data_IF_291006230264
#
_entry.id   IF_291006230264
#
_cell.length_a   1.000
_cell.length_b   1.000
_cell.length_c   1.000
_cell.angle_alpha   90.00
_cell.angle_beta   90.00
_cell.angle_gamma   90.00
#
_symmetry.space_group_name_H-M   'P 1'
#
loop_
_entity.id
_entity.type
_entity.pdbx_description
1 polymer ?
#
# COMPACT_ATOMS: atom_id res chain seq x y z
N UNK A 1 21.00 75.13 -39.39
CA UNK A 1 19.94 75.82 -38.36
C UNK A 1 19.37 75.34 -37.57
N UNK A 2 19.87 74.59 -36.40
CA UNK A 2 19.86 75.35 -35.19
C UNK A 2 18.50 75.51 -34.40
N UNK A 3 18.62 75.28 -33.16
CA UNK A 3 19.51 74.34 -31.56
C UNK A 3 18.86 73.19 -30.99
N UNK A 4 19.41 72.32 -30.47
CA UNK A 4 19.69 72.50 -28.71
C UNK A 4 18.82 72.68 -27.94
N UNK A 5 19.35 71.76 -27.17
CA UNK A 5 20.28 71.81 -26.14
C UNK A 5 19.66 70.71 -24.91
N UNK A 6 20.64 69.65 -24.84
CA UNK A 6 21.96 69.36 -23.39
C UNK A 6 21.15 68.87 -21.81
N UNK A 7 21.31 67.73 -21.72
CA UNK A 7 22.81 67.01 -21.01
C UNK A 7 22.44 67.66 -19.17
N UNK A 8 22.86 66.59 -17.92
CA UNK A 8 23.71 66.03 -17.72
C UNK A 8 23.62 65.21 -16.55
N UNK A 9 23.60 63.87 -16.35
CA UNK A 9 24.28 63.15 -15.95
C UNK A 9 25.08 63.62 -14.28
N UNK A 10 25.68 62.41 -13.31
CA UNK A 10 26.19 62.30 -12.24
C UNK A 10 25.99 62.76 -10.75
N UNK A 11 26.84 61.89 -9.49
CA UNK A 11 27.53 60.18 -9.58
C UNK A 11 26.87 60.81 -8.23
N UNK A 12 27.26 58.74 -7.41
CA UNK A 12 27.23 58.41 -6.37
C UNK A 12 27.79 59.43 -5.32
N UNK A 13 27.27 58.82 -4.21
CA UNK A 13 28.36 58.46 -2.66
C UNK A 13 27.14 58.30 -1.75
N UNK A 14 27.83 56.62 -0.55
CA UNK A 14 27.60 56.50 0.54
C UNK A 14 28.89 56.79 0.70
N UNK A 15 28.98 56.60 2.33
CA UNK A 15 28.06 56.08 3.69
C UNK A 15 28.01 57.17 4.77
N UNK A 16 27.48 56.87 6.10
CA UNK A 16 27.44 57.35 6.88
C UNK A 16 26.23 56.93 8.02
N UNK A 17 27.17 56.32 8.99
CA UNK A 17 26.45 55.46 10.24
C UNK A 17 26.52 56.65 11.34
N UNK A 18 25.58 57.27 12.11
CA UNK A 18 25.56 57.55 13.16
C UNK A 18 24.40 56.95 14.67
N UNK A 19 25.32 56.54 15.96
CA UNK A 19 24.69 56.13 16.63
C UNK A 19 23.63 57.05 17.84
N UNK A 20 22.65 56.07 18.44
CA UNK A 20 22.12 56.73 19.90
C UNK A 20 21.79 57.84 20.24
N UNK A 21 20.19 57.80 20.58
CA UNK A 21 19.87 58.83 22.31
C UNK A 21 18.70 58.30 22.60
N UNK A 22 18.43 57.28 23.36
CA UNK A 22 17.06 56.78 23.94
C UNK A 22 16.48 58.08 25.01
N UNK A 23 15.03 58.09 25.13
CA UNK A 23 14.79 58.26 26.64
C UNK A 23 13.32 57.81 26.66
N UNK A 24 12.85 57.22 27.78
CA UNK A 24 11.86 56.56 28.17
C UNK A 24 10.85 57.28 28.74
N UNK A 25 9.52 57.71 28.25
CA UNK A 25 8.37 58.12 28.94
C UNK A 25 7.21 56.63 29.01
N UNK A 26 6.55 56.59 30.09
CA UNK A 26 6.11 55.50 30.90
C UNK A 26 4.69 56.11 31.06
N UNK A 27 3.11 55.20 30.82
CA UNK A 27 1.97 55.28 30.98
C UNK A 27 1.29 55.48 30.14
N UNK A 28 0.10 54.60 29.68
CA UNK A 28 -0.32 53.26 30.47
C UNK A 28 -1.54 53.03 29.46
N UNK A 29 -2.22 52.27 29.49
CA UNK A 29 -3.20 51.63 29.09
C UNK A 29 -3.73 50.08 28.43
N UNK A 30 -4.37 49.17 29.31
CA UNK A 30 -5.28 48.01 29.46
C UNK A 30 -4.92 47.67 28.06
N UNK A 31 -4.75 46.60 28.24
CA UNK A 31 -4.37 44.82 27.12
C UNK A 31 -5.71 44.36 27.90
N UNK A 32 -6.91 44.01 26.46
CA UNK A 32 -7.55 43.34 26.84
C UNK A 32 -7.26 41.96 26.19
N UNK A 33 -6.97 40.64 27.24
CA UNK A 33 -6.98 39.22 26.57
C UNK A 33 -7.93 38.80 26.83
N UNK A 34 -8.25 38.21 25.18
CA UNK A 34 -9.83 37.37 25.44
C UNK A 34 -9.14 36.03 25.52
N UNK A 35 -9.85 35.09 26.80
CA UNK A 35 -9.29 33.85 27.06
C UNK A 35 -10.50 32.82 26.65
N UNK A 36 -10.13 32.29 25.53
CA UNK A 36 -11.12 30.94 25.27
C UNK A 36 -10.51 29.69 26.49
N UNK A 37 -12.05 29.53 27.22
CA UNK A 37 -12.14 28.41 28.12
C UNK A 37 -12.03 27.19 27.11
N UNK A 38 -11.14 25.95 27.74
CA UNK A 38 -11.42 24.68 27.14
C UNK A 38 -12.00 23.94 28.55
N UNK A 39 -13.28 23.45 28.64
CA UNK A 39 -13.50 22.20 30.22
C UNK A 39 -13.04 21.06 29.54
N UNK A 40 -12.27 20.57 30.87
CA UNK A 40 -12.10 19.07 30.90
C UNK A 40 -12.44 18.91 32.41
N UNK A 41 -13.78 18.02 32.86
CA UNK A 41 -14.18 17.35 33.97
C UNK A 41 -13.48 16.49 33.60
N UNK A 42 -12.56 16.29 35.15
CA UNK A 42 -12.26 15.08 35.73
C UNK A 42 -13.07 14.24 36.49
N UNK A 43 -13.25 13.03 36.82
CA UNK A 43 -14.22 12.29 37.53
C UNK A 43 -12.74 11.39 38.60
N UNK A 44 -13.23 10.92 39.91
CA UNK A 44 -12.79 11.06 40.90
C UNK A 44 -11.34 9.52 40.56
N UNK A 45 -10.46 9.66 41.01
CA UNK A 45 -9.47 8.35 41.41
C UNK A 45 -9.60 7.79 43.17
N UNK A 46 -10.01 6.62 43.15
CA UNK A 46 -10.37 6.06 44.27
C UNK A 46 -8.67 4.95 44.75
N UNK A 47 -7.73 5.20 45.61
CA UNK A 47 -7.20 4.10 46.32
C UNK A 47 -6.29 2.55 45.67
N UNK A 48 -4.95 2.62 45.72
CA UNK A 48 -4.36 1.37 45.83
C UNK A 48 -3.33 1.97 46.50
N UNK A 49 -2.72 1.06 47.47
CA UNK A 49 -1.87 1.50 48.57
C UNK A 49 -0.12 0.83 47.61
N UNK A 50 0.62 1.61 48.74
CA UNK A 50 2.28 1.44 48.26
C UNK A 50 2.69 -0.40 48.85
N UNK A 51 3.46 -0.74 48.25
CA UNK A 51 4.09 -1.76 48.70
C UNK A 51 5.96 -1.20 48.22
N UNK A 52 6.55 -0.99 48.61
CA UNK A 52 8.27 -1.12 48.43
C UNK A 52 8.62 -2.63 48.53
N UNK A 53 9.64 -2.88 47.33
CA UNK A 53 10.29 -3.75 47.59
C UNK A 53 11.89 -3.62 47.08
N UNK A 54 12.40 -4.35 47.78
CA UNK A 54 14.28 -3.69 47.59
C UNK A 54 14.89 -3.58 46.49
N UNK A 55 15.83 -2.65 46.35
CA UNK A 55 17.04 -2.70 45.29
C UNK A 55 17.86 -4.05 45.86
N UNK A 56 18.47 -5.01 44.65
CA UNK A 56 19.71 -6.01 45.41
C UNK A 56 20.80 -5.31 44.27
N UNK A 57 21.97 -4.83 44.27
CA UNK A 57 22.84 -4.80 44.08
C UNK A 57 24.41 -5.79 44.62
N UNK A 58 24.73 -6.90 43.63
CA UNK A 58 25.87 -7.42 43.93
C UNK A 58 26.56 -8.55 43.16
N UNK A 59 27.24 -8.88 42.61
CA UNK A 59 28.66 -8.59 42.55
C UNK A 59 28.45 -9.25 41.83
N UNK A 60 30.11 -8.91 40.76
CA UNK A 60 31.36 -9.53 38.99
C UNK A 60 31.89 -11.02 40.09
N UNK A 61 31.97 -11.53 39.42
CA UNK A 61 33.35 -12.36 39.74
C UNK A 61 33.94 -13.56 37.97
N UNK A 62 34.59 -12.63 37.04
CA UNK A 62 34.93 -12.84 35.78
C UNK A 62 35.90 -14.49 36.36
N UNK A 63 36.20 -15.33 35.06
CA UNK A 63 37.27 -15.96 34.45
C UNK A 63 36.82 -17.32 33.54
N UNK A 64 37.68 -17.10 32.83
CA UNK A 64 37.92 -18.05 31.76
C UNK A 64 36.96 -18.50 31.03
N UNK A 65 37.15 -17.80 29.46
CA UNK A 65 37.03 -18.47 28.31
C UNK A 65 37.70 -19.83 27.92
N UNK A 66 36.77 -21.14 28.16
CA UNK A 66 37.79 -22.40 27.72
C UNK A 66 37.26 -22.47 26.31
N UNK A 67 38.31 -22.30 25.36
CA UNK A 67 38.11 -22.83 23.86
C UNK A 67 37.63 -24.44 23.54
N UNK A 68 36.63 -24.69 23.42
CA UNK A 68 36.18 -25.88 22.78
C UNK A 68 36.03 -26.08 20.91
N UNK A 69 36.49 -26.91 21.14
CA UNK A 69 37.02 -27.00 19.22
C UNK A 69 35.81 -27.89 18.83
N UNK A 70 35.05 -27.53 17.47
CA UNK A 70 34.38 -28.43 16.88
C UNK A 70 34.40 -29.99 16.50
N UNK A 71 33.68 -30.62 16.82
CA UNK A 71 34.01 -31.92 16.28
C UNK A 71 32.16 -31.97 16.05
N UNK A 72 31.80 -32.55 14.92
CA UNK A 72 30.56 -32.82 14.29
C UNK A 72 30.80 -34.37 14.23
N UNK A 73 30.20 -35.00 15.13
CA UNK A 73 29.75 -36.57 15.05
C UNK A 73 28.40 -36.36 14.56
N UNK A 74 28.39 -37.05 13.27
CA UNK A 74 26.95 -37.05 12.66
C UNK A 74 26.27 -39.09 12.78
N UNK A 75 25.62 -38.73 13.65
CA UNK A 75 24.54 -39.91 13.72
C UNK A 75 23.64 -40.57 12.64
N UNK A 76 23.05 -41.65 12.20
CA UNK A 76 22.35 -41.78 11.27
C UNK A 76 21.14 -42.58 12.01
N UNK A 77 20.26 -41.79 11.54
CA UNK A 77 18.65 -42.59 11.92
C UNK A 77 18.30 -43.55 11.18
N UNK A 78 18.15 -45.09 11.21
CA UNK A 78 17.28 -45.76 10.46
C UNK A 78 15.74 -45.76 10.27
N UNK A 79 15.32 -45.62 9.06
CA UNK A 79 14.13 -45.10 8.36
C UNK A 79 13.60 -46.50 8.71
N UNK A 80 12.56 -46.65 9.17
CA UNK A 80 10.95 -47.73 9.47
C UNK A 80 10.60 -48.07 8.29
N UNK A 81 10.69 -49.30 7.35
CA UNK A 81 9.65 -49.22 6.10
C UNK A 81 8.61 -49.61 6.75
N UNK A 82 7.18 -49.29 6.20
CA UNK A 82 6.07 -49.06 6.18
C UNK A 82 5.70 -50.65 4.83
N UNK A 83 5.52 -51.88 5.62
CA UNK A 83 4.61 -52.81 4.53
C UNK A 83 3.71 -52.37 3.94
N UNK A 84 3.52 -52.61 2.52
CA UNK A 84 2.07 -52.99 2.18
C UNK A 84 1.44 -53.95 2.07
N UNK A 85 0.30 -54.19 1.98
CA UNK A 85 -0.23 -55.03 2.26
C UNK A 85 -1.66 -55.49 1.25
N UNK A 86 -1.04 -56.30 0.30
CA UNK A 86 -1.84 -57.09 -0.57
C UNK A 86 -1.60 -58.38 -0.83
N UNK A 87 -2.46 -58.90 -0.69
CA UNK A 87 -3.18 -60.41 -0.75
C UNK A 87 -4.19 -60.73 -0.48
N UNK A 88 -5.22 -61.16 -1.43
CA UNK A 88 -6.36 -61.54 -2.23
C UNK A 88 -7.76 -62.31 -1.44
N UNK A 89 -8.74 -62.11 -2.72
CA UNK A 89 -10.06 -62.87 -2.36
C UNK A 89 -9.66 -64.83 -2.64
N UNK A 90 -10.03 -64.83 -1.64
CA UNK A 90 -10.06 -67.00 -1.62
C UNK A 90 -11.43 -66.99 -0.86
N UNK A 91 -11.72 -67.66 -1.49
CA UNK A 91 -13.66 -68.49 -0.82
C UNK A 91 -13.46 -69.72 -0.23
N UNK A 92 -14.59 -69.33 1.09
CA UNK A 92 -15.31 -70.64 1.41
C UNK A 92 -14.43 -72.04 1.38
N UNK A 93 -14.65 -72.46 2.43
CA UNK A 93 -14.97 -74.10 2.91
C UNK A 93 -15.52 -74.25 4.61
N UNK A 94 -16.77 -74.59 4.55
CA UNK A 94 -17.37 -75.33 5.68
C UNK A 94 -16.98 -76.94 6.14
N UNK A 95 -16.23 -76.80 6.98
CA UNK A 95 -16.75 -77.90 8.32
C UNK A 95 -17.06 -77.54 9.66
N UNK A 96 -18.07 -78.04 10.28
CA UNK A 96 -18.78 -78.46 11.53
C UNK A 96 -17.81 -79.29 12.16
N UNK A 97 -17.89 -78.30 13.55
CA UNK A 97 -18.12 -79.24 15.06
C UNK A 97 -17.33 -78.61 15.90
N UNK A 98 -17.85 -78.43 17.08
CA UNK A 98 -17.01 -78.22 18.42
C UNK A 98 -17.63 -77.14 19.32
N UNK A 99 -18.42 -77.07 19.96
CA UNK A 99 -19.06 -76.54 21.26
C UNK A 99 -18.19 -75.56 21.83
N UNK A 100 -17.89 -74.26 22.72
CA UNK A 100 -17.22 -73.72 23.59
C UNK A 100 -17.89 -72.06 23.85
N UNK A 101 -19.12 -72.56 24.68
CA UNK A 101 -19.84 -71.24 25.21
C UNK A 101 -18.66 -70.03 26.01
N UNK A 102 -18.95 -68.97 24.90
CA UNK A 102 -17.81 -67.35 25.24
C UNK A 102 -18.24 -66.62 24.26
N UNK A 103 -19.54 -65.65 24.51
CA UNK A 103 -19.68 -64.45 24.45
C UNK A 103 -20.01 -63.28 22.66
N UNK A 104 -21.09 -62.65 23.30
CA UNK A 104 -21.68 -61.81 22.51
C UNK A 104 -22.72 -62.10 21.69
N UNK A 105 -23.58 -62.11 22.07
CA UNK A 105 -25.36 -61.45 21.52
C UNK A 105 -25.15 -60.35 20.65
N UNK A 106 -24.32 -60.15 19.19
CA UNK A 106 -24.71 -58.94 19.03
C UNK A 106 -26.11 -59.32 18.34
N UNK A 107 -27.16 -58.25 18.84
CA UNK A 107 -28.90 -58.69 18.21
C UNK A 107 -28.39 -57.90 16.68
N UNK A 108 -28.36 -59.06 15.57
CA UNK A 108 -28.58 -57.81 14.36
C UNK A 108 -29.92 -57.30 14.21
N UNK A 109 -30.79 -57.67 14.56
CA UNK A 109 -32.13 -57.04 13.85
C UNK A 109 -32.44 -55.53 14.13
N UNK A 110 -31.99 -54.92 14.91
CA UNK A 110 -31.38 -53.65 14.92
C UNK A 110 -30.67 -52.90 13.97
N UNK A 111 -30.91 -52.74 12.62
CA UNK A 111 -30.32 -51.77 11.76
C UNK A 111 -29.65 -50.77 12.86
N UNK A 112 -27.77 -50.95 12.83
CA UNK A 112 -27.02 -50.04 13.34
C UNK A 112 -27.82 -48.47 13.11
N UNK A 113 -28.42 -47.51 13.46
CA UNK A 113 -28.41 -46.29 12.77
C UNK A 113 -26.72 -46.28 13.31
N UNK A 114 -26.59 -46.26 11.25
CA UNK A 114 -25.82 -45.01 11.41
C UNK A 114 -25.96 -43.77 11.33
N UNK A 115 -26.43 -43.08 12.48
CA UNK A 115 -26.67 -41.94 12.71
C UNK A 115 -25.95 -40.95 11.97
N UNK A 116 -26.89 -40.44 10.85
CA UNK A 116 -25.91 -39.49 10.28
C UNK A 116 -25.32 -38.41 11.04
N UNK A 117 -24.06 -38.50 10.34
CA UNK A 117 -23.36 -37.93 11.97
C UNK A 117 -23.74 -36.36 11.38
N UNK A 118 -24.19 -35.74 12.07
CA UNK A 118 -24.32 -34.29 12.48
C UNK A 118 -22.66 -33.41 12.60
N UNK A 119 -21.53 -34.38 12.14
CA UNK A 119 -20.58 -34.25 12.74
C UNK A 119 -19.35 -34.33 11.28
N UNK A 120 -20.08 -33.83 9.99
CA UNK A 120 -19.14 -33.18 9.20
C UNK A 120 -19.85 -32.00 8.49
N UNK A 121 -20.71 -31.18 9.43
CA UNK A 121 -20.89 -29.75 8.67
C UNK A 121 -19.82 -28.62 9.62
N UNK A 122 -18.39 -29.07 8.85
CA UNK A 122 -17.75 -27.50 8.76
C UNK A 122 -18.21 -26.16 8.90
N UNK A 123 -18.00 -25.37 9.50
CA UNK A 123 -19.11 -23.87 9.45
C UNK A 123 -17.86 -23.75 8.46
N UNK A 124 -18.16 -22.58 7.76
CA UNK A 124 -18.07 -21.87 6.37
C UNK A 124 -16.66 -20.97 7.27
N UNK A 125 -16.72 -20.45 8.81
CA UNK A 125 -15.40 -20.16 9.08
C UNK A 125 -14.34 -21.24 9.25
N UNK A 126 -14.73 -22.13 9.98
CA UNK A 126 -13.49 -23.11 10.16
C UNK A 126 -13.14 -23.78 8.88
N UNK A 127 -13.61 -23.72 7.92
CA UNK A 127 -13.22 -24.24 6.74
C UNK A 127 -12.19 -23.07 6.24
N UNK A 128 -12.11 -22.08 6.39
CA UNK A 128 -11.64 -20.61 6.32
C UNK A 128 -10.39 -20.56 7.37
N UNK A 129 -10.78 -21.10 8.47
CA UNK A 129 -9.44 -20.77 9.37
C UNK A 129 -8.57 -22.07 9.03
N UNK A 130 -8.68 -23.58 8.50
CA UNK A 130 -8.18 -24.49 7.94
C UNK A 130 -7.51 -24.08 7.02
N UNK A 131 -7.94 -23.24 6.06
CA UNK A 131 -7.28 -22.86 4.76
C UNK A 131 -6.35 -21.33 5.30
N UNK A 132 -6.48 -20.63 5.93
CA UNK A 132 -5.66 -19.73 6.40
C UNK A 132 -4.50 -19.95 6.94
N UNK A 133 -4.49 -21.39 7.91
CA UNK A 133 -3.28 -21.49 8.09
C UNK A 133 -2.53 -22.45 7.56
N UNK A 134 -3.18 -22.98 6.08
CA UNK A 134 -2.13 -23.91 5.08
C UNK A 134 -1.47 -22.34 4.51
N UNK A 135 -2.25 -21.29 3.65
CA UNK A 135 -1.66 -20.68 3.12
C UNK A 135 -1.62 -19.28 3.07
N UNK A 136 -1.85 -18.40 4.20
CA UNK A 136 -1.80 -17.07 4.61
C UNK A 136 -0.71 -17.07 6.13
N UNK A 137 -0.85 -17.99 7.05
CA UNK A 137 -0.54 -17.64 8.46
C UNK A 137 1.21 -17.12 8.28
N UNK A 138 1.71 -18.11 7.44
CA UNK A 138 3.26 -17.52 7.14
C UNK A 138 3.56 -16.25 6.83
N UNK A 139 3.11 -15.47 6.80
CA UNK A 139 3.15 -14.16 6.20
C UNK A 139 1.88 -12.66 7.07
N UNK A 140 0.95 -13.36 7.55
CA UNK A 140 -0.52 -12.69 7.98
C UNK A 140 -0.48 -13.01 9.31
N UNK A 141 0.30 -13.92 9.83
CA UNK A 141 0.39 -14.12 11.55
C UNK A 141 -0.98 -14.99 11.90
N UNK A 142 -0.98 -15.82 13.09
CA UNK A 142 -1.99 -16.27 13.46
C UNK A 142 -2.79 -15.45 13.73
N UNK A 143 -3.14 -14.64 14.33
CA UNK A 143 -3.80 -13.33 14.73
C UNK A 143 -4.28 -12.27 13.67
N UNK A 144 -3.94 -12.83 12.94
CA UNK A 144 -4.44 -11.98 11.27
C UNK A 144 -3.70 -10.25 11.30
N UNK A 145 -2.61 -10.27 12.45
CA UNK A 145 -2.03 -8.68 12.70
C UNK A 145 -0.72 -8.48 11.45
N UNK A 146 -0.51 -9.19 10.74
CA UNK A 146 0.90 -8.84 9.19
C UNK A 146 1.68 -9.26 10.41
N UNK A 147 2.31 -10.06 11.39
CA UNK A 147 3.22 -10.80 11.89
C UNK A 147 3.77 -12.23 12.44
N UNK A 148 3.57 -12.45 10.45
CA UNK A 148 4.04 -13.74 10.43
C UNK A 148 5.29 -13.76 10.57
N UNK A 149 5.43 -15.20 10.15
CA UNK A 149 7.18 -15.38 10.65
C UNK A 149 8.08 -14.58 9.14
N UNK A 150 7.49 -14.09 8.04
CA UNK A 150 7.87 -13.96 6.57
C UNK A 150 8.06 -12.69 7.09
N UNK A 151 7.03 -11.90 7.88
CA UNK A 151 6.65 -10.28 8.02
C UNK A 151 7.81 -9.39 7.83
N UNK A 152 8.70 -10.32 8.64
CA UNK A 152 9.99 -9.35 8.84
C UNK A 152 10.87 -8.83 7.54
N UNK A 153 10.73 -9.82 6.65
CA UNK A 153 11.55 -9.81 5.58
C UNK A 153 10.66 -9.21 4.48
N UNK A 154 9.79 -8.90 4.83
CA UNK A 154 8.91 -8.10 3.47
C UNK A 154 8.64 -7.00 3.31
N UNK A 155 8.83 -6.08 1.92
CA UNK A 155 8.29 -4.97 2.18
C UNK A 155 7.57 -4.82 0.41
N UNK A 156 6.43 -4.41 0.88
CA UNK A 156 5.47 -3.78 1.59
C UNK A 156 5.18 -5.28 2.94
N UNK A 157 4.92 -5.22 4.12
CA UNK A 157 5.02 -5.68 5.11
C UNK A 157 3.59 -6.17 4.63
N UNK A 158 2.88 -7.43 5.38
CA UNK A 158 1.75 -8.12 5.40
C UNK A 158 0.22 -7.24 5.68
N UNK A 159 -1.05 -7.37 5.60
CA UNK A 159 -2.07 -6.71 5.97
C UNK A 159 -2.04 -7.12 7.46
N UNK A 160 -2.09 -6.02 8.15
CA UNK A 160 -2.97 -6.67 9.33
C UNK A 160 -4.10 -6.62 9.19
N UNK A 161 -5.48 -7.32 9.38
CA UNK A 161 -6.84 -7.59 9.25
C UNK A 161 -7.33 -7.09 10.22
N UNK A 162 -6.73 -7.06 11.74
CA UNK A 162 -7.68 -6.68 12.82
C UNK A 162 -8.26 -5.32 12.88
N UNK A 163 -7.35 -4.76 11.97
CA UNK A 163 -7.71 -2.97 12.30
C UNK A 163 -9.12 -3.09 11.50
N UNK A 164 -9.49 -3.95 10.42
CA UNK A 164 -10.53 -3.59 9.35
C UNK A 164 -10.06 -2.69 8.35
N UNK A 165 -8.84 -2.57 8.04
CA UNK A 165 -8.19 -1.03 7.10
C UNK A 165 -7.81 -2.25 5.67
N UNK A 166 -8.71 -1.72 4.28
CA UNK A 166 -8.24 -2.55 3.65
C UNK A 166 -8.22 -1.29 2.27
N UNK A 167 -6.40 -1.65 1.67
CA UNK A 167 -6.24 -0.40 1.13
C UNK A 167 -7.06 -0.33 -0.43
N UNK A 168 -7.12 -1.55 -0.80
CA UNK A 168 -7.96 -1.44 -1.92
C UNK A 168 -9.04 -1.98 -2.18
N UNK A 169 -10.02 -1.24 -2.46
CA UNK A 169 -11.39 -1.71 -2.10
C UNK A 169 -12.24 -0.80 -3.23
N UNK A 170 -13.64 -1.12 -3.46
CA UNK A 170 -14.73 -0.71 -4.70
C UNK A 170 -15.29 0.46 -3.56
N UNK A 171 -15.26 0.17 -2.33
CA UNK A 171 -15.51 1.47 -1.12
C UNK A 171 -15.03 2.84 -1.22
N UNK A 172 -15.61 3.67 -0.64
CA UNK A 172 -14.74 4.75 -0.16
C UNK A 172 -13.12 4.60 0.61
N UNK A 173 -12.67 5.08 0.34
CA UNK A 173 -11.44 5.55 1.48
C UNK A 173 -11.67 5.63 3.21
N UNK A 174 -11.61 4.67 3.73
CA UNK A 174 -11.76 4.50 5.28
C UNK A 174 -12.99 3.49 5.62
N UNK A 175 -13.77 2.94 4.71
CA UNK A 175 -15.13 2.41 4.90
C UNK A 175 -14.18 0.94 4.38
N UNK A 176 -15.14 -0.30 4.94
CA UNK A 176 -15.20 -1.78 4.59
C UNK A 176 -15.01 -2.23 3.28
N UNK A 177 -14.33 -2.80 2.58
CA UNK A 177 -14.43 -3.28 1.66
C UNK A 177 -15.68 -4.24 1.31
N UNK A 178 -16.14 -5.14 0.11
CA UNK A 178 -17.27 -5.66 0.01
C UNK A 178 -16.56 -7.06 0.11
N UNK A 179 -17.22 -8.17 -0.52
CA UNK A 179 -16.90 -9.80 -0.15
C UNK A 179 -16.39 -9.65 -1.42
N UNK A 180 -16.43 -9.06 -2.53
CA UNK A 180 -16.25 -9.06 -3.84
C UNK A 180 -14.76 -8.45 -4.00
N UNK A 181 -14.40 -7.31 -3.25
CA UNK A 181 -12.66 -6.58 -3.31
C UNK A 181 -12.12 -7.52 -2.77
N UNK A 182 -12.44 -8.66 -1.81
CA UNK A 182 -11.46 -9.32 -0.77
C UNK A 182 -11.31 -10.14 -1.78
N UNK A 183 -12.08 -11.19 -2.37
CA UNK A 183 -12.40 -12.36 -3.32
C UNK A 183 -11.13 -11.61 -4.50
N UNK A 184 -11.58 -10.64 -5.37
CA UNK A 184 -10.66 -10.16 -6.27
C UNK A 184 -9.15 -9.58 -5.43
N UNK A 185 -8.79 -9.81 -4.46
CA UNK A 185 -7.65 -9.64 -3.88
C UNK A 185 -6.90 -10.60 -3.35
N UNK A 186 -7.87 -11.95 -2.65
CA UNK A 186 -7.26 -12.89 -2.84
C UNK A 186 -6.65 -13.43 -4.21
N UNK A 187 -7.96 -14.05 -5.40
CA UNK A 187 -7.72 -14.57 -6.50
C UNK A 187 -6.19 -13.78 -7.16
N UNK A 188 -6.41 -12.19 -7.49
CA UNK A 188 -5.37 -11.95 -8.57
C UNK A 188 -4.22 -11.65 -7.83
N UNK A 189 -3.90 -11.50 -6.53
CA UNK A 189 -3.01 -10.87 -5.66
C UNK A 189 -2.75 -9.55 -5.36
N UNK A 190 -1.33 -9.03 -5.00
CA UNK A 190 -1.15 -7.71 -5.03
C UNK A 190 0.18 -7.01 -5.92
N UNK A 191 0.81 -6.85 -7.25
CA UNK A 191 1.25 -7.16 -7.81
C UNK A 191 2.72 -6.21 -7.24
N UNK A 192 4.18 -6.28 -7.68
CA UNK A 192 5.16 -5.93 -6.55
C UNK A 192 5.12 -6.29 -5.28
N UNK A 193 4.20 -6.96 -4.79
CA UNK A 193 4.71 -7.47 -3.07
C UNK A 193 4.47 -8.38 -2.93
N UNK A 194 4.76 -9.61 -1.78
CA UNK A 194 4.91 -10.56 -2.14
C UNK A 194 3.41 -11.50 -1.74
N UNK A 195 2.22 -10.94 -1.82
CA UNK A 195 1.11 -11.70 -1.86
C UNK A 195 0.64 -12.26 -3.30
N UNK A 196 0.82 -13.29 -3.60
CA UNK A 196 0.49 -13.88 -4.58
C UNK A 196 -0.92 -14.02 -5.45
N UNK A 197 -1.38 -14.39 -6.23
CA UNK A 197 -2.66 -14.46 -6.84
C UNK A 197 -2.77 -16.20 -6.08
N UNK A 198 -4.08 -16.53 -5.68
CA UNK A 198 -4.62 -17.53 -5.53
C UNK A 198 -5.81 -17.87 -6.15
N UNK A 199 -5.85 -17.86 -7.16
CA UNK A 199 -6.79 -18.21 -8.61
C UNK A 199 -7.04 -19.66 -8.63
N UNK A 200 -5.94 -20.58 -8.52
CA UNK A 200 -6.36 -22.11 -8.19
C UNK A 200 -7.52 -22.38 -7.20
N UNK A 201 -7.07 -21.21 -5.88
CA UNK A 201 -7.85 -22.16 -4.91
C UNK A 201 -10.00 -22.34 -5.59
N UNK A 202 -10.38 -23.42 -5.21
CA UNK A 202 -11.75 -23.42 -5.02
C UNK A 202 -12.77 -21.99 -4.87
N UNK A 203 -13.93 -21.25 -5.62
CA UNK A 203 -14.29 -20.38 -4.49
C UNK A 203 -14.70 -20.38 -3.60
N UNK A 204 -15.31 -21.65 -3.39
CA UNK A 204 -15.75 -22.17 -1.59
C UNK A 204 -14.79 -21.58 -1.17
N UNK A 205 -13.32 -22.38 -0.85
CA UNK A 205 -12.38 -22.13 0.03
C UNK A 205 -12.31 -20.76 -0.06
N UNK A 206 -12.28 -19.87 -0.97
CA UNK A 206 -11.56 -18.51 -1.17
C UNK A 206 -13.31 -17.46 -0.58
N UNK A 207 -14.10 -17.95 -0.60
CA UNK A 207 -15.45 -17.27 0.39
C UNK A 207 -15.60 -18.15 1.89
N UNK A 208 -14.82 -19.30 1.93
CA UNK A 208 -14.22 -19.37 3.06
C UNK A 208 -13.12 -18.45 4.41
N UNK A 209 -12.35 -18.57 3.10
CA UNK A 209 -11.17 -17.83 3.75
C UNK A 209 -11.80 -15.79 3.98
N UNK A 210 -12.33 -15.38 3.08
CA UNK A 210 -13.35 -14.13 3.52
C UNK A 210 -14.38 -14.34 4.75
N UNK A 211 -15.02 -15.29 4.79
CA UNK A 211 -15.31 -15.24 6.29
C UNK A 211 -14.61 -15.75 7.58
N UNK A 212 -13.56 -16.32 7.34
CA UNK A 212 -12.46 -16.39 8.36
C UNK A 212 -11.65 -15.08 8.29
N UNK A 213 -11.33 -14.23 7.39
CA UNK A 213 -11.03 -12.85 7.73
C UNK A 213 -11.17 -12.22 8.14
N UNK A 214 -12.99 -11.65 8.53
CA UNK A 214 -13.75 -11.24 8.65
C UNK A 214 -13.88 -11.12 10.31
N UNK A 215 -13.51 -12.46 10.57
CA UNK A 215 -13.22 -12.40 12.23
C UNK A 215 -12.18 -11.80 13.07
N UNK A 216 -11.20 -11.44 12.41
CA UNK A 216 -10.09 -11.01 13.22
C UNK A 216 -10.30 -9.61 13.33
N UNK A 217 -11.50 -8.54 12.97
CA UNK A 217 -11.46 -7.49 13.58
C UNK A 217 -13.03 -7.27 13.95
N UNK A 218 -13.46 -6.65 15.03
CA UNK A 218 -14.90 -5.98 15.59
C UNK A 218 -15.80 -5.37 14.83
N UNK A 219 -14.97 -4.76 13.97
CA UNK A 219 -16.12 -3.60 12.84
C UNK A 219 -16.76 -4.35 11.62
N UNK A 220 -16.88 -5.59 11.44
CA UNK A 220 -17.65 -6.46 10.65
C UNK A 220 -18.96 -6.68 11.54
N UNK A 221 -18.35 -6.75 12.51
CA UNK A 221 -19.95 -7.05 13.51
C UNK A 221 -20.51 -5.92 13.77
N UNK A 222 -20.02 -4.55 13.79
CA UNK A 222 -20.41 -3.27 14.32
C UNK A 222 -20.67 -2.60 12.93
N UNK A 223 -20.33 -3.04 11.25
CA UNK A 223 -20.48 -2.17 10.86
C UNK A 223 -21.32 -3.01 9.75
N UNK A 224 -21.72 -2.65 8.32
CA UNK A 224 -22.03 -3.37 7.12
C UNK A 224 -21.17 -3.29 6.24
N UNK A 225 -20.51 -3.53 5.50
CA UNK A 225 -19.54 -3.54 4.36
C UNK A 225 -20.86 -2.13 3.63
N UNK A 226 -19.72 -0.92 3.48
CA UNK A 226 -20.14 -0.03 2.02
C UNK A 226 -20.83 -0.28 0.76
N UNK A 227 -21.59 0.29 0.40
CA UNK A 227 -22.23 0.75 -0.96
C UNK A 227 -20.76 0.46 -2.07
N UNK A 228 -20.07 -0.02 -2.95
CA UNK A 228 -19.56 0.47 -3.59
C UNK A 228 -19.79 1.90 -4.36
N UNK A 229 -18.55 2.73 -4.64
CA UNK A 229 -18.90 3.50 -5.29
C UNK A 229 -19.29 3.70 -6.79
N UNK A 230 -20.36 4.74 -7.31
CA UNK A 230 -21.17 4.41 -8.03
C UNK A 230 -20.00 4.12 -9.49
N UNK A 231 -20.60 3.61 -10.59
CA UNK A 231 -19.68 3.33 -11.45
C UNK A 231 -20.24 4.24 -12.39
N UNK A 232 -19.41 5.51 -13.23
CA UNK A 232 -19.88 6.28 -13.98
C UNK A 232 -19.39 5.63 -15.37
N UNK A 233 -20.25 6.04 -16.32
CA UNK A 233 -20.27 5.42 -17.81
C UNK A 233 -18.60 5.93 -18.29
N UNK A 234 -18.11 5.03 -19.25
CA UNK A 234 -16.95 5.48 -19.52
C UNK A 234 -17.03 5.69 -20.87
N UNK A 235 -17.16 7.16 -21.35
CA UNK A 235 -17.66 7.40 -23.05
C UNK A 235 -16.60 7.70 -23.80
N UNK A 236 -15.24 7.03 -23.45
CA UNK A 236 -13.69 6.53 -23.97
C UNK A 236 -14.30 5.35 -24.47
N UNK A 237 -14.44 4.02 -23.95
CA UNK A 237 -14.51 2.97 -23.80
C UNK A 237 -14.45 2.42 -25.29
N UNK A 238 -15.59 2.58 -25.80
CA UNK A 238 -16.29 2.29 -27.38
C UNK A 238 -14.76 2.80 -28.48
N UNK A 239 -14.07 3.93 -27.69
CA UNK A 239 -13.61 4.58 -29.37
C UNK A 239 -12.07 3.45 -29.26
N UNK A 240 -11.77 3.77 -30.54
CA UNK A 240 -10.42 2.80 -30.97
C UNK A 240 -9.01 3.28 -30.28
N UNK A 241 -8.67 4.79 -30.99
CA UNK A 241 -8.17 5.88 -29.97
C UNK A 241 -8.43 6.41 -28.68
N UNK A 242 -7.36 6.16 -28.04
CA UNK A 242 -7.86 6.42 -26.69
C UNK A 242 -6.83 8.72 -26.23
N UNK A 243 -6.66 8.99 -27.68
CA UNK A 243 -5.89 10.01 -27.32
C UNK A 243 -6.11 11.37 -26.66
N UNK A 244 -7.37 11.61 -27.07
CA UNK A 244 -8.11 12.59 -26.03
C UNK A 244 -8.55 12.09 -24.62
N UNK A 245 -8.62 10.88 -24.21
CA UNK A 245 -8.65 10.46 -22.88
C UNK A 245 -7.82 10.68 -22.02
N UNK A 246 -6.54 10.17 -23.17
CA UNK A 246 -5.16 10.32 -22.14
C UNK A 246 -4.76 11.73 -21.95
N UNK A 247 -4.74 12.79 -23.25
CA UNK A 247 -5.05 14.16 -23.18
C UNK A 247 -5.39 15.23 -22.15
N UNK A 248 -7.19 14.28 -21.61
CA UNK A 248 -7.66 15.47 -20.59
C UNK A 248 -7.40 14.53 -19.81
N UNK A 249 -6.73 13.21 -19.05
CA UNK A 249 -6.10 13.02 -17.91
C UNK A 249 -4.89 13.42 -18.01
N UNK A 250 -4.11 13.66 -18.74
CA UNK A 250 -2.91 14.18 -18.36
C UNK A 250 -3.21 16.05 -18.38
N UNK A 251 -4.23 17.22 -18.19
CA UNK A 251 -4.58 17.96 -18.11
C UNK A 251 -5.32 17.88 -16.48
N UNK A 252 -6.32 17.20 -16.20
CA UNK A 252 -6.85 16.79 -14.68
C UNK A 252 -5.64 16.23 -14.00
N UNK A 253 -4.94 15.23 -14.31
CA UNK A 253 -3.94 14.89 -13.38
C UNK A 253 -2.96 16.11 -12.85
N UNK A 254 -2.35 17.06 -13.64
CA UNK A 254 -1.67 18.07 -13.19
C UNK A 254 -2.40 19.10 -12.80
N UNK A 255 -3.07 19.75 -13.61
CA UNK A 255 -3.84 21.20 -13.23
C UNK A 255 -5.17 20.81 -12.34
N UNK A 256 -5.75 19.95 -12.44
CA UNK A 256 -6.91 20.07 -11.20
C UNK A 256 -6.51 19.60 -10.03
N UNK A 257 -6.54 17.68 -10.38
CA UNK A 257 -6.23 17.19 -9.33
C UNK A 257 -4.74 17.02 -8.40
N UNK A 258 -3.79 18.03 -9.07
CA UNK A 258 -2.54 17.74 -8.68
C UNK A 258 -1.61 16.98 -8.07
N UNK A 259 -1.97 15.58 -8.70
CA UNK A 259 -1.64 14.15 -8.31
C UNK A 259 -0.03 14.11 -8.05
N UNK A 260 0.77 15.31 -8.44
CA UNK A 260 2.13 15.18 -8.83
C UNK A 260 2.47 16.22 -7.04
N UNK A 261 1.61 16.28 -6.53
CA UNK A 261 1.96 16.89 -4.98
C UNK A 261 2.45 15.02 -4.32
N UNK A 262 1.88 14.11 -4.84
CA UNK A 262 2.28 12.71 -3.82
C UNK A 262 2.70 12.29 -5.18
N UNK A 263 2.58 11.37 -6.08
CA UNK A 263 3.06 10.77 -7.62
C UNK A 263 4.40 12.25 -8.11
N UNK A 264 5.31 11.13 -9.22
CA UNK A 264 6.21 12.45 -10.11
C UNK A 264 5.23 13.29 -10.91
N UNK A 265 5.64 14.28 -11.14
CA UNK A 265 4.81 14.86 -12.76
C UNK A 265 5.58 14.63 -13.55
N UNK A 266 4.77 14.06 -15.10
CA UNK A 266 5.12 13.47 -16.19
C UNK A 266 5.52 14.60 -17.02
N UNK A 267 5.64 16.23 -17.41
CA UNK A 267 4.99 17.12 -17.82
C UNK A 267 6.17 18.20 -17.07
N UNK A 268 6.49 19.51 -17.74
CA UNK A 268 7.07 20.21 -17.21
C UNK A 268 6.60 21.46 -16.17
N UNK A 269 6.90 22.30 -15.20
CA UNK A 269 6.86 23.01 -14.43
C UNK A 269 5.66 23.88 -15.31
N UNK A 270 6.35 24.72 -16.41
CA UNK A 270 5.43 25.37 -17.42
C UNK A 270 4.58 25.05 -17.59
N UNK A 271 4.43 23.70 -17.80
CA UNK A 271 2.70 22.73 -17.81
C UNK A 271 2.30 22.30 -17.08
N UNK A 272 2.48 22.10 -16.34
CA UNK A 272 1.54 21.77 -15.28
C UNK A 272 1.28 23.64 -14.78
N UNK A 273 1.70 24.76 -15.12
CA UNK A 273 1.03 26.23 -14.67
C UNK A 273 0.05 26.63 -15.57
N UNK A 274 0.47 26.38 -17.07
CA UNK A 274 -0.61 26.40 -17.85
C UNK A 274 -1.71 25.54 -18.09
N UNK A 275 -1.92 24.51 -17.62
CA UNK A 275 -3.00 23.38 -16.76
C UNK A 275 -3.68 24.05 -15.35
N UNK A 276 -2.44 24.65 -14.80
CA UNK A 276 -3.82 25.10 -13.39
C UNK A 276 -4.43 26.31 -14.15
N UNK A 277 -3.77 27.14 -15.15
CA UNK A 277 -4.51 28.22 -15.52
C UNK A 277 -5.96 27.63 -16.45
N UNK A 278 -5.68 26.66 -17.11
CA UNK A 278 -6.62 26.18 -17.85
C UNK A 278 -7.76 25.74 -16.76
N UNK A 279 -7.68 25.20 -15.55
CA UNK A 279 -8.68 24.46 -14.38
C UNK A 279 -8.98 26.27 -13.63
N UNK A 280 -8.32 27.46 -13.95
CA UNK A 280 -8.74 28.75 -13.60
C UNK A 280 -8.21 28.79 -12.01
N UNK A 281 -7.12 28.03 -11.78
CA UNK A 281 -6.18 27.69 -10.78
C UNK A 281 -5.34 28.89 -10.83
N UNK A 282 -4.49 29.76 -10.01
CA UNK A 282 -3.35 30.67 -10.58
C UNK A 282 -2.21 30.25 -10.41
N UNK A 283 -0.88 29.67 -11.17
CA UNK A 283 0.43 29.79 -11.51
C UNK A 283 0.97 29.87 -10.45
N UNK A 284 1.67 28.45 -10.73
CA UNK A 284 2.60 29.10 -9.32
C UNK A 284 4.08 29.05 -9.30
N UNK A 285 4.55 29.84 -8.46
CA UNK A 285 6.15 30.26 -8.49
C UNK A 285 7.01 29.23 -8.14
N UNK A 286 6.57 28.02 -7.67
CA UNK A 286 7.50 27.22 -6.91
C UNK A 286 6.49 25.31 -7.08
N UNK A 287 7.55 24.63 -7.37
CA UNK A 287 7.10 23.08 -6.81
C UNK A 287 7.96 22.78 -5.25
N UNK A 288 7.27 21.62 -5.52
CA UNK A 288 8.14 20.62 -4.61
C UNK A 288 9.39 20.20 -4.99
N UNK A 289 11.16 20.47 -4.49
CA UNK A 289 11.83 20.30 -5.25
C UNK A 289 12.05 18.40 -5.61
N UNK A 290 11.25 17.80 -5.09
CA UNK A 290 11.48 16.15 -6.32
C UNK A 290 10.52 15.99 -7.14
N UNK A 291 9.54 16.94 -7.83
CA UNK A 291 8.92 16.89 -8.45
C UNK A 291 8.51 15.73 -9.24
N UNK A 292 9.74 15.02 -10.38
CA UNK A 292 9.62 13.69 -11.12
C UNK A 292 9.67 12.78 -10.27
N UNK A 293 9.67 12.74 -8.65
CA UNK A 293 9.76 11.80 -7.80
C UNK A 293 9.11 11.76 -6.78
N UNK A 294 8.33 10.08 -6.71
CA UNK A 294 7.76 9.78 -5.57
C UNK A 294 7.54 10.65 -4.51
N UNK A 295 6.72 11.06 -4.01
CA UNK A 295 6.87 11.63 -2.50
C UNK A 295 6.30 10.50 -1.68
N UNK A 296 6.81 10.46 -0.29
CA UNK A 296 6.88 9.55 0.97
C UNK A 296 5.37 10.77 1.73
N UNK A 297 4.64 10.07 1.77
CA UNK A 297 3.70 10.01 2.74
C UNK A 297 3.29 9.16 4.21
N UNK A 298 3.41 9.78 5.10
CA UNK A 298 2.85 8.63 6.65
C UNK A 298 1.55 7.69 6.53
N UNK A 299 1.55 6.85 6.49
CA UNK A 299 0.00 6.10 6.61
C UNK A 299 -0.64 5.97 7.89
N UNK A 300 -1.79 5.38 8.08
CA UNK A 300 -2.12 5.04 9.21
C UNK A 300 -2.02 4.59 10.19
N UNK A 301 -1.19 3.26 9.74
CA UNK A 301 -0.26 2.86 10.80
C UNK A 301 0.98 3.90 11.10
N UNK A 302 1.76 4.73 10.57
CA UNK A 302 2.65 5.53 11.49
C UNK A 302 3.92 5.15 10.02
N UNK A 303 3.36 4.43 8.98
CA UNK A 303 4.79 4.19 8.28
C UNK A 303 4.63 4.81 7.22
N UNK A 304 5.97 5.03 6.11
CA UNK A 304 6.33 6.21 5.73
C UNK A 304 6.12 5.12 4.44
N UNK A 305 5.18 5.89 3.64
CA UNK A 305 4.95 4.46 1.63
C UNK A 305 5.09 5.95 0.76
N UNK A 306 5.28 5.37 -0.37
CA UNK A 306 5.81 5.94 -1.40
C UNK A 306 4.43 5.63 -2.74
N UNK A 307 3.93 6.30 -2.75
CA UNK A 307 3.23 6.17 -4.23
C UNK A 307 3.61 5.57 -5.48
N UNK A 308 3.19 5.00 -6.52
CA UNK A 308 4.23 4.18 -7.43
C UNK A 308 4.16 5.58 -8.49
N UNK A 309 5.77 5.16 -8.76
CA UNK A 309 6.07 5.66 -9.97
C UNK A 309 5.21 5.17 -11.47
N UNK A 310 4.46 5.47 -11.82
CA UNK A 310 3.72 4.34 -13.27
C UNK A 310 4.45 4.46 -14.00
N UNK A 311 5.70 5.30 -14.06
CA UNK A 311 7.02 4.36 -15.43
C UNK A 311 7.44 3.79 -14.73
N UNK A 312 7.67 2.88 -13.77
CA UNK A 312 8.83 2.20 -12.73
C UNK A 312 7.91 1.39 -11.85
N UNK A 313 7.43 1.41 -11.48
CA UNK A 313 6.88 0.74 -9.81
C UNK A 313 5.62 0.08 -10.49
N UNK A 314 5.69 -1.35 -9.76
CA UNK A 314 3.70 -1.87 -9.91
C UNK A 314 2.81 -1.07 -9.68
N UNK A 315 1.84 -0.72 -9.74
CA UNK A 315 0.18 -0.90 -9.25
C UNK A 315 -0.23 -2.19 -8.48
N UNK A 316 0.03 -1.93 -7.24
CA UNK A 316 -0.38 -3.48 -6.82
C UNK A 316 -1.72 -4.04 -7.17
N UNK A 317 -2.95 -2.88 -6.91
CA UNK A 317 -4.48 -3.35 -7.36
C UNK A 317 -4.67 -3.86 -9.57
N UNK A 318 -3.88 -3.40 -9.92
CA UNK A 318 -3.59 -3.84 -11.68
C UNK A 318 -3.83 -2.95 -12.53
N UNK A 319 -3.47 -2.91 -13.53
CA UNK A 319 -2.96 -2.04 -14.57
C UNK A 319 -4.46 -1.82 -15.52
N UNK A 320 -5.44 -3.00 -15.52
CA UNK A 320 -6.80 -2.16 -16.54
C UNK A 320 -7.03 -1.19 -16.26
N UNK A 321 -7.69 -0.77 -17.25
CA UNK A 321 -8.31 0.86 -16.86
C UNK A 321 -9.40 0.63 -15.79
N UNK A 322 -10.15 0.04 -15.61
CA UNK A 322 -11.15 -0.75 -14.47
C UNK A 322 -10.36 -0.66 -12.98
N UNK A 323 -8.98 -1.30 -12.88
CA UNK A 323 -8.41 -1.15 -12.01
C UNK A 323 -8.06 -0.11 -11.40
N UNK A 324 -7.87 0.59 -12.30
CA UNK A 324 -7.06 2.37 -11.76
C UNK A 324 -8.14 3.04 -11.78
N UNK A 325 -9.06 3.17 -12.54
CA UNK A 325 -10.37 3.89 -12.22
C UNK A 325 -10.77 3.78 -10.71
N UNK A 326 -11.07 2.30 -10.39
CA UNK A 326 -11.65 2.18 -9.08
C UNK A 326 -10.62 2.51 -8.22
N UNK A 327 -9.29 1.92 -8.03
CA UNK A 327 -8.50 2.86 -7.60
C UNK A 327 -8.16 4.59 -6.96
N UNK A 328 -8.12 4.81 -8.14
CA UNK A 328 -8.38 6.48 -8.16
C UNK A 328 -9.59 7.21 -7.97
N UNK A 329 -11.08 6.41 -7.58
CA UNK A 329 -12.18 6.78 -7.32
C UNK A 329 -12.69 6.68 -6.09
N UNK A 330 -12.40 5.52 -5.99
CA UNK A 330 -12.58 4.99 -4.31
C UNK A 330 -11.71 5.49 -3.52
N UNK A 331 -10.02 5.91 -3.83
CA UNK A 331 -9.05 6.33 -3.32
C UNK A 331 -8.62 4.98 -2.45
N UNK A 332 -7.02 5.26 -1.46
CA UNK A 332 -6.79 3.89 -1.00
C UNK A 332 -6.55 3.84 0.70
N UNK A 333 -7.45 3.14 1.12
CA UNK A 333 -7.83 3.63 2.33
C UNK A 333 -6.48 3.27 3.64
N UNK A 334 -6.61 4.08 4.56
CA UNK A 334 -5.42 4.49 5.69
C UNK A 334 -3.93 4.82 5.17
N UNK A 335 -4.09 5.70 3.62
CA UNK A 335 -2.81 6.22 3.11
C UNK A 335 -3.46 7.76 2.65
N UNK A 336 -2.23 8.37 2.38
CA UNK A 336 -2.96 10.23 1.65
C UNK A 336 -3.92 10.26 0.74
N UNK A 337 -3.82 8.81 0.10
CA UNK A 337 -4.74 9.26 -1.31
C UNK A 337 -6.29 9.02 -1.23
N UNK A 338 -6.98 10.04 -1.65
CA UNK A 338 -8.35 10.56 -1.00
C UNK A 338 -9.18 9.19 -1.68
N UNK A 339 -10.54 9.49 -1.85
CA UNK A 339 -11.81 9.40 -2.34
C UNK A 339 -12.21 10.80 -3.94
N UNK A 340 -11.61 9.92 -5.19
CA UNK A 340 -11.58 11.20 -5.80
C UNK A 340 -13.32 11.48 -6.64
N UNK A 341 -13.88 10.15 -6.10
CA UNK A 341 -15.14 10.79 -7.00
C UNK A 341 -15.97 11.60 -6.20
N UNK A 342 -16.20 11.75 -5.19
CA UNK A 342 -16.68 12.86 -4.75
C UNK A 342 -16.12 14.50 -4.93
N UNK A 343 -15.06 14.70 -5.80
CA UNK A 343 -14.29 15.63 -5.93
C UNK A 343 -14.36 16.01 -7.40
N UNK A 344 -15.08 15.18 -8.71
CA UNK A 344 -14.99 15.55 -9.98
C UNK A 344 -15.80 16.36 -10.39
N UNK A 345 -16.72 17.01 -9.68
CA UNK A 345 -17.93 18.01 -10.17
C UNK A 345 -17.64 19.00 -9.98
N UNK A 346 -16.80 20.00 -10.94
CA UNK A 346 -16.93 21.70 -10.55
C UNK A 346 -17.25 21.82 -11.89
N UNK A 347 -18.10 23.13 -11.67
CA UNK A 347 -18.43 23.97 -12.97
C UNK A 347 -17.48 24.77 -13.50
N UNK A 348 -17.34 25.92 -14.19
CA UNK A 348 -16.36 26.39 -14.81
C UNK A 348 -17.21 27.94 -14.66
N UNK A 349 -16.00 29.12 -14.18
CA UNK A 349 -16.70 29.85 -13.76
C UNK A 349 -16.84 30.83 -15.10
N UNK A 350 -15.77 30.66 -15.44
CA UNK A 350 -15.11 31.06 -17.50
C UNK A 350 -16.24 30.33 -18.16
N UNK A 351 -16.82 29.57 -18.29
CA UNK A 351 -17.45 28.96 -19.53
C UNK A 351 -18.36 28.31 -18.44
N UNK A 352 -19.96 28.38 -18.40
CA UNK A 352 -21.14 27.79 -17.31
C UNK A 352 -21.16 26.57 -17.99
N UNK A 353 -20.93 26.43 -19.29
CA UNK A 353 -21.77 25.60 -20.13
C UNK A 353 -20.36 24.36 -20.32
N UNK A 354 -19.69 24.55 -19.90
CA UNK A 354 -18.89 23.20 -19.28
C UNK A 354 -18.01 23.33 -18.42
N UNK A 355 -18.04 22.44 -17.86
CA UNK A 355 -17.61 21.81 -16.59
C UNK A 355 -15.99 22.00 -16.27
N UNK A 356 -15.01 22.29 -15.65
CA UNK A 356 -13.88 22.31 -15.25
C UNK A 356 -13.59 20.66 -15.10
N UNK A 357 -14.22 20.24 -14.06
CA UNK A 357 -13.93 18.61 -14.18
C UNK A 357 -15.53 18.11 -13.71
N UNK A 358 -15.72 16.99 -14.52
CA UNK A 358 -16.72 16.20 -14.47
C UNK A 358 -16.67 14.41 -14.53
N UNK A 359 -17.58 13.32 -13.74
CA UNK A 359 -16.95 12.64 -13.24
C UNK A 359 -16.68 11.31 -14.36
N UNK A 360 -16.34 11.45 -15.46
CA UNK A 360 -16.44 10.81 -16.47
C UNK A 360 -14.88 11.15 -16.93
N UNK A 361 -14.08 12.38 -16.34
CA UNK A 361 -12.52 12.58 -15.77
C UNK A 361 -11.75 11.53 -15.04
N UNK A 362 -12.73 10.57 -14.31
CA UNK A 362 -11.99 9.38 -13.64
C UNK A 362 -11.50 8.75 -14.94
N UNK A 363 -11.96 8.32 -15.84
CA UNK A 363 -11.93 7.14 -16.91
C UNK A 363 -10.60 8.03 -17.61
N UNK A 364 -10.46 9.34 -18.09
CA UNK A 364 -9.45 10.18 -18.94
C UNK A 364 -8.32 9.81 -17.95
N UNK A 365 -8.46 9.87 -16.74
CA UNK A 365 -7.09 10.09 -15.52
C UNK A 365 -6.64 8.40 -15.53
N UNK A 366 -8.00 7.43 -15.49
CA UNK A 366 -7.09 6.04 -15.78
C UNK A 366 -6.52 5.48 -17.03
N UNK A 367 -6.97 5.86 -17.96
CA UNK A 367 -6.33 6.36 -19.30
C UNK A 367 -4.89 6.84 -19.34
N UNK A 368 -5.00 7.88 -18.60
CA UNK A 368 -3.82 8.40 -18.60
C UNK A 368 -2.80 8.01 -18.03
N UNK A 369 -2.92 7.34 -16.98
CA UNK A 369 -2.25 6.40 -15.73
C UNK A 369 -2.06 5.34 -16.97
N UNK A 370 -2.49 4.97 -17.47
CA UNK A 370 -2.19 3.37 -18.21
C UNK A 370 -1.58 3.90 -19.05
N UNK A 371 -1.60 4.84 -19.49
CA UNK A 371 -0.25 5.19 -21.05
C UNK A 371 0.57 4.84 -20.63
N UNK A 372 0.92 5.76 -19.36
CA UNK A 372 2.39 6.48 -18.77
C UNK A 372 3.18 4.76 -18.29
N UNK A 373 1.70 4.21 -17.40
CA UNK A 373 2.14 2.36 -17.65
C UNK A 373 2.80 1.50 -18.82
N UNK A 374 1.97 1.86 -19.84
CA UNK A 374 2.60 1.14 -21.46
C UNK A 374 3.70 1.32 -21.97
N UNK A 375 4.33 2.98 -21.51
CA UNK A 375 5.75 3.43 -21.80
C UNK A 375 6.52 2.56 -20.98
N UNK A 376 6.37 1.83 -20.03
CA UNK A 376 8.06 1.09 -19.65
C UNK A 376 8.42 0.23 -20.33
N UNK A 377 9.94 0.48 -20.09
CA UNK A 377 10.66 -0.63 -21.06
C UNK A 377 10.21 -2.04 -20.38
N UNK A 378 10.41 -3.17 -21.28
CA UNK A 378 10.67 -4.18 -21.32
C UNK A 378 11.15 -4.93 -20.43
N UNK A 379 10.71 -5.53 -19.33
CA UNK A 379 11.04 -6.07 -18.16
C UNK A 379 12.20 -7.46 -17.95
N UNK A 380 12.21 -8.05 -19.25
CA UNK A 380 13.55 -8.98 -19.45
C UNK A 380 13.29 -8.72 -21.19
N UNK A 381 14.80 -8.15 -21.53
CA UNK A 381 14.65 -8.23 -23.07
C UNK A 381 15.67 -9.28 -23.40
N UNK A 382 16.19 -10.17 -23.78
CA UNK A 382 16.56 -11.30 -24.11
C UNK A 382 17.82 -11.42 -24.63
N UNK A 383 18.99 -11.54 -23.38
CA UNK A 383 20.27 -11.26 -23.65
C UNK A 383 20.82 -10.15 -22.85
N UNK A 384 19.41 -8.98 -21.98
CA UNK A 384 20.00 -8.10 -21.42
C UNK A 384 19.52 -8.31 -20.40
N UNK A 385 20.42 -8.25 -18.93
CA UNK A 385 20.16 -8.17 -17.51
C UNK A 385 20.33 -6.71 -17.20
N UNK A 386 18.87 -5.71 -17.32
CA UNK A 386 19.06 -4.41 -16.97
C UNK A 386 18.55 -4.69 -15.03
N UNK A 387 19.35 -4.58 -14.48
CA UNK A 387 18.84 -4.40 -13.25
C UNK A 387 19.20 -2.88 -13.03
N UNK A 388 17.25 -2.95 -12.85
CA UNK A 388 16.92 -1.52 -12.41
C UNK A 388 17.55 -1.03 -11.39
N UNK A 389 18.21 0.35 -10.89
CA UNK A 389 18.90 0.70 -10.14
C UNK A 389 17.36 1.59 -9.56
N UNK A 390 17.00 0.63 -8.38
CA UNK A 390 15.99 1.48 -7.90
C UNK A 390 16.59 2.59 -6.81
N UNK A 391 17.09 4.01 -7.64
CA UNK A 391 17.40 5.07 -6.57
C UNK A 391 17.05 4.85 -5.05
N UNK A 392 15.11 5.13 -5.39
CA UNK A 392 14.58 4.85 -4.14
C UNK A 392 15.28 3.46 -3.43
N UNK A 393 16.18 3.40 -2.21
CA UNK A 393 16.24 2.35 -1.46
C UNK A 393 15.11 1.63 -0.67
N UNK A 394 14.97 0.34 -0.48
CA UNK A 394 13.81 0.11 0.34
C UNK A 394 14.69 0.14 1.83
N UNK A 395 13.90 1.08 2.38
CA UNK A 395 14.06 1.12 3.54
C UNK A 395 13.91 0.21 4.40
N UNK A 396 14.77 -0.29 5.76
CA UNK A 396 14.65 -1.32 6.37
C UNK A 396 13.45 -0.71 7.40
N UNK A 397 13.29 -2.06 8.18
CA UNK A 397 12.03 -1.02 8.93
C UNK A 397 12.39 -0.29 10.25
N UNK A 398 13.74 -0.17 10.19
CA UNK A 398 14.57 0.61 11.50
C UNK A 398 15.28 1.52 10.79
N UNK A 399 15.20 2.04 9.57
CA UNK A 399 16.35 2.55 8.75
C UNK A 399 15.65 3.84 8.28
N UNK A 400 16.29 5.23 8.97
CA UNK A 400 15.86 6.40 8.88
C UNK A 400 16.05 6.77 7.62
N UNK A 401 14.84 7.38 6.76
CA UNK A 401 15.07 8.03 5.35
C UNK A 401 15.88 9.07 5.18
N UNK A 402 16.92 9.00 4.24
CA UNK A 402 17.49 10.28 3.84
C UNK A 402 17.34 10.38 2.71
N UNK A 403 16.87 11.75 2.39
CA UNK A 403 16.33 12.21 0.83
C UNK A 403 17.42 12.24 -0.37
N UNK A 404 17.76 11.26 -1.03
CA UNK A 404 18.64 11.30 -2.26
C UNK A 404 18.66 13.03 -2.68
N UNK A 405 19.88 12.93 -3.02
CA UNK A 405 20.66 14.08 -3.72
C UNK A 405 20.14 14.72 -5.04
N UNK A 406 19.25 16.32 -5.15
CA UNK A 406 19.22 16.45 -6.13
C UNK A 406 20.12 16.14 -7.45
N UNK A 407 19.27 15.09 -8.27
CA UNK A 407 20.61 15.12 -9.73
C UNK A 407 20.07 16.27 -10.33
N UNK A 408 21.08 16.95 -10.98
CA UNK A 408 21.09 18.44 -11.78
C UNK A 408 20.93 17.76 -12.76
N UNK A 409 20.06 18.08 -13.93
CA UNK A 409 19.47 17.92 -15.25
C UNK A 409 20.73 17.70 -15.81
N UNK A 410 21.11 16.74 -16.11
CA UNK A 410 22.28 16.39 -17.68
C UNK A 410 21.77 17.25 -19.09
N UNK A 411 22.10 18.32 -19.55
CA UNK A 411 21.55 18.57 -21.05
C UNK A 411 21.15 17.73 -21.49
N UNK A 412 20.31 16.93 -22.29
CA UNK A 412 20.49 16.58 -23.09
C UNK A 412 21.28 16.97 -24.54
N UNK A 413 22.20 16.49 -25.07
CA UNK A 413 22.98 16.23 -26.25
C UNK A 413 24.93 16.87 -25.70
N UNK A 414 25.11 15.71 -25.75
CA UNK A 414 26.44 15.57 -26.99
C UNK A 414 26.22 14.01 -27.38
N UNK A 415 26.32 14.49 -29.11
CA UNK A 415 26.49 12.87 -29.79
C UNK A 415 28.13 12.95 -29.67
N UNK A 416 28.27 11.28 -28.87
CA UNK A 416 29.54 11.12 -28.95
C UNK A 416 29.79 10.77 -30.71
N UNK A 417 30.88 11.92 -31.29
CA UNK A 417 31.22 11.64 -31.85
C UNK A 417 32.19 10.21 -32.51
N UNK A 418 31.70 9.56 -33.56
CA UNK A 418 32.72 8.44 -33.33
C UNK A 418 33.63 8.42 -33.97
N UNK A 419 34.87 8.04 -33.38
CA UNK A 419 36.51 7.99 -33.69
C UNK A 419 36.60 7.23 -34.33
N UNK A 420 37.44 7.33 -35.13
CA UNK A 420 38.04 6.45 -36.25
C UNK A 420 39.02 5.51 -35.75
N UNK A 421 38.97 4.00 -35.93
CA UNK A 421 39.58 3.13 -35.15
C UNK A 421 40.65 3.45 -36.55
N UNK A 422 41.87 3.52 -36.62
CA UNK A 422 42.86 3.41 -37.20
C UNK A 422 42.95 2.29 -36.99
N UNK A 423 43.16 1.08 -38.35
CA UNK A 423 43.77 -0.43 -37.89
C UNK A 423 45.39 -0.40 -38.62
N UNK A 424 46.18 -0.16 -37.37
CA UNK A 424 47.56 -0.94 -37.89
C UNK A 424 48.23 -1.76 -38.22
N UNK A 425 48.77 -2.01 -38.64
CA UNK A 425 49.10 -4.08 -39.18
C UNK A 425 50.42 -3.97 -38.28
#
# INVERSE_FOLDING_TARGET
MDLAARRSVGSVHSPGRIRRGGRAVRRGGRAAVVRWEASARAFCAGGSARRRIARAQACGSGFRDVRVGSRIAVVPHPLAFVPVFLLTVGAMMLSATGCGEGGLDLDTSKAAEFGFQKSIQTTLVEEGRAAYRTYCIGCHGEKGDGNGPAARFLNPRPRNFTTGRFKFSSTRAGLLPTDEDLRRTITRGLKGSAMPGWDMLPARTVTALIAYLKTFSPKWKEQSPASPIPKVDDPYRALEDKSEAIARGEKVYHGFAACWSCHPAYVSEEKINEYLVEFESEPREGFRPNLRQSEGKVNADGELIYPPDFTRDFVRSGAAVDDLYRSIAAGITGTAMPTWVDSMEIPSTKHPDIPLVQPSDLWALAYYVQSLILQRPARLVPGEFAVRDRRQKILGPDEPWVPLPQVEETPAGETFEEGEFEEDE
#
